data_IF_952520162175
#
_entry.id   IF_952520162175
#
_cell.length_a   1.000
_cell.length_b   1.000
_cell.length_c   1.000
_cell.angle_alpha   90.00
_cell.angle_beta   90.00
_cell.angle_gamma   90.00
#
_symmetry.space_group_name_H-M   'P 1'
#
loop_
_entity.id
_entity.type
_entity.pdbx_description
1 polymer ?
#
# COMPACT_ATOMS: atom_id res chain seq x y z
N UNK A 1 -15.99 -53.60 -0.80
CA UNK A 1 -16.80 -54.62 -0.98
C UNK A 1 -17.88 -54.08 -1.64
N UNK A 2 -18.00 -54.61 -2.90
CA UNK A 2 -19.45 -54.06 -3.58
C UNK A 2 -19.12 -52.47 -4.25
N UNK A 3 -19.04 -52.56 -5.97
CA UNK A 3 -19.10 -53.15 -6.82
C UNK A 3 -19.26 -52.38 -8.53
N UNK A 4 -18.44 -52.69 -9.43
CA UNK A 4 -18.47 -52.41 -10.68
C UNK A 4 -19.29 -52.66 -11.25
N UNK A 5 -20.20 -51.59 -12.33
CA UNK A 5 -20.64 -52.49 -14.18
C UNK A 5 -20.82 -50.81 -14.48
N UNK A 6 -19.67 -50.38 -15.39
CA UNK A 6 -19.89 -50.38 -16.99
C UNK A 6 -21.21 -50.39 -18.21
N UNK A 7 -21.13 -49.83 -18.65
CA UNK A 7 -21.17 -49.59 -19.83
C UNK A 7 -20.31 -49.43 -21.29
N UNK A 8 -19.40 -49.94 -22.34
CA UNK A 8 -18.86 -49.20 -22.92
C UNK A 8 -20.12 -48.77 -24.54
N UNK A 9 -19.22 -47.74 -25.03
CA UNK A 9 -19.07 -47.68 -26.78
C UNK A 9 -17.76 -47.47 -27.47
N UNK A 10 -17.40 -47.89 -28.15
CA UNK A 10 -15.87 -47.60 -28.82
C UNK A 10 -16.31 -46.72 -30.15
N UNK A 11 -15.41 -45.75 -30.86
CA UNK A 11 -15.04 -46.19 -32.13
C UNK A 11 -13.70 -45.18 -32.57
N UNK A 12 -12.54 -46.11 -32.59
CA UNK A 12 -11.14 -45.39 -33.77
C UNK A 12 -11.50 -44.83 -34.58
N UNK A 13 -9.81 -43.81 -34.54
CA UNK A 13 -9.30 -43.26 -35.47
C UNK A 13 -8.88 -44.43 -36.72
N UNK A 14 -7.92 -44.30 -37.91
CA UNK A 14 -7.14 -44.16 -38.21
C UNK A 14 -5.97 -43.75 -38.60
N UNK A 15 -4.94 -43.33 -38.49
CA UNK A 15 -3.74 -43.27 -39.01
C UNK A 15 -3.32 -44.06 -40.07
N UNK A 16 -2.70 -43.66 -40.93
CA UNK A 16 -1.74 -44.61 -41.61
C UNK A 16 -1.25 -43.83 -42.99
N UNK A 17 0.28 -43.79 -42.82
CA UNK A 17 1.50 -43.03 -43.37
C UNK A 17 1.99 -43.65 -44.65
N UNK A 18 2.27 -42.79 -45.60
CA UNK A 18 2.88 -42.93 -46.81
C UNK A 18 3.72 -44.27 -47.53
N UNK A 19 3.42 -44.03 -48.77
CA UNK A 19 4.49 -44.56 -50.37
C UNK A 19 4.02 -44.75 -51.40
N UNK A 20 4.76 -43.91 -51.99
CA UNK A 20 5.34 -44.10 -53.10
C UNK A 20 4.70 -44.59 -54.71
N UNK A 21 4.35 -43.79 -55.67
CA UNK A 21 4.52 -44.75 -57.31
C UNK A 21 3.94 -43.56 -58.19
N UNK A 22 5.04 -43.50 -58.99
CA UNK A 22 5.00 -42.34 -60.07
C UNK A 22 3.70 -43.15 -61.06
N UNK A 23 3.03 -42.47 -61.77
CA UNK A 23 2.76 -42.27 -63.56
C UNK A 23 2.17 -41.13 -63.78
N UNK A 24 2.37 -40.21 -64.72
CA UNK A 24 2.10 -39.60 -66.21
C UNK A 24 0.70 -39.67 -66.65
N UNK A 25 0.20 -38.11 -67.20
CA UNK A 25 -0.01 -37.98 -68.23
C UNK A 25 -1.74 -37.97 -68.43
N UNK A 26 -2.61 -37.10 -68.88
CA UNK A 26 -2.55 -36.45 -70.10
C UNK A 26 -4.13 -35.18 -70.33
N UNK A 27 -4.02 -34.08 -70.04
CA UNK A 27 -4.67 -33.35 -70.81
C UNK A 27 -6.06 -32.98 -70.84
N UNK A 28 -6.84 -31.52 -70.58
CA UNK A 28 -8.32 -31.37 -70.88
C UNK A 28 -8.57 -29.72 -70.00
N UNK A 29 -8.01 -29.25 -71.48
CA UNK A 29 -8.16 -27.26 -71.11
C UNK A 29 -9.46 -26.59 -70.40
N UNK A 30 -9.69 -25.46 -69.34
CA UNK A 30 -10.62 -24.81 -69.15
C UNK A 30 -9.92 -23.42 -68.33
N UNK A 31 -10.38 -22.12 -68.95
CA UNK A 31 -9.63 -21.14 -68.40
C UNK A 31 -10.50 -20.44 -67.13
N UNK A 32 -10.00 -19.44 -66.17
CA UNK A 32 -9.90 -19.25 -64.95
C UNK A 32 -10.88 -18.30 -64.65
N UNK A 33 -12.06 -18.54 -63.41
CA UNK A 33 -12.76 -17.47 -63.00
C UNK A 33 -11.43 -17.27 -61.60
N UNK A 34 -11.23 -16.26 -61.37
CA UNK A 34 -10.36 -15.10 -60.27
C UNK A 34 -11.52 -15.24 -58.89
N UNK A 35 -10.59 -15.43 -57.63
CA UNK A 35 -11.28 -14.20 -57.02
C UNK A 35 -10.06 -14.67 -55.80
N UNK A 36 -9.31 -13.34 -55.90
CA UNK A 36 -8.37 -12.84 -54.78
C UNK A 36 -9.25 -12.49 -53.82
N UNK A 37 -9.02 -12.78 -52.34
CA UNK A 37 -9.10 -12.26 -50.96
C UNK A 37 -7.87 -13.22 -50.29
N UNK A 38 -7.17 -12.51 -50.55
CA UNK A 38 -5.79 -12.38 -49.47
C UNK A 38 -6.57 -11.83 -48.19
N UNK A 39 -7.09 -12.55 -47.15
CA UNK A 39 -7.21 -12.50 -46.34
C UNK A 39 -6.26 -12.07 -45.16
N UNK A 40 -5.99 -11.13 -44.63
CA UNK A 40 -5.07 -11.33 -43.72
C UNK A 40 -5.16 -11.80 -42.51
N UNK A 41 -3.62 -12.94 -41.91
CA UNK A 41 -3.90 -13.65 -40.92
C UNK A 41 -4.60 -13.20 -39.36
N UNK A 42 -5.91 -13.77 -38.75
CA UNK A 42 -6.59 -13.12 -38.24
C UNK A 42 -5.94 -13.24 -36.60
N UNK A 43 -5.53 -11.78 -36.24
CA UNK A 43 -4.46 -11.37 -35.44
C UNK A 43 -5.19 -11.86 -34.10
N UNK A 44 -5.04 -12.83 -33.04
CA UNK A 44 -5.77 -13.14 -32.30
C UNK A 44 -5.10 -12.18 -30.66
N UNK A 45 -5.63 -11.84 -29.72
CA UNK A 45 -5.52 -11.21 -28.62
C UNK A 45 -4.48 -11.68 -27.87
N UNK A 46 -4.25 -12.67 -27.84
CA UNK A 46 -2.76 -13.31 -27.12
C UNK A 46 -1.28 -13.61 -28.39
N UNK A 47 -1.80 -13.35 -29.64
CA UNK A 47 -0.82 -13.15 -30.11
C UNK A 47 0.25 -11.51 -29.96
N UNK A 48 -0.80 -10.63 -28.88
CA UNK A 48 0.00 -9.40 -28.69
C UNK A 48 0.69 -9.58 -26.68
N UNK A 49 0.35 -10.75 -26.52
CA UNK A 49 1.00 -11.02 -25.25
C UNK A 49 2.76 -10.63 -24.97
N UNK A 50 3.26 -9.68 -24.51
CA UNK A 50 4.66 -9.78 -23.86
C UNK A 50 4.86 -10.42 -23.42
N UNK A 51 5.96 -11.11 -23.92
CA UNK A 51 6.94 -12.36 -23.24
C UNK A 51 6.96 -11.77 -21.57
N UNK A 52 6.67 -12.06 -20.45
CA UNK A 52 6.57 -11.56 -19.48
C UNK A 52 7.78 -12.95 -18.60
N UNK A 53 8.93 -12.41 -18.53
CA UNK A 53 9.89 -13.24 -17.90
C UNK A 53 9.85 -13.28 -16.20
N UNK A 54 9.55 -14.55 -15.80
CA UNK A 54 9.37 -15.01 -14.34
C UNK A 54 10.88 -13.94 -13.78
N UNK A 55 11.87 -13.68 -13.66
CA UNK A 55 12.49 -13.04 -13.32
C UNK A 55 12.58 -11.80 -13.32
N UNK A 56 12.07 -11.22 -14.16
CA UNK A 56 11.47 -9.83 -14.02
C UNK A 56 10.38 -9.28 -12.92
N UNK A 57 10.02 -10.58 -12.38
CA UNK A 57 9.05 -10.24 -10.85
C UNK A 57 9.87 -11.49 -9.83
N UNK A 58 11.08 -11.84 -9.83
CA UNK A 58 11.47 -11.87 -8.50
C UNK A 58 12.97 -11.53 -8.90
N UNK A 59 13.46 -11.76 -7.02
CA UNK A 59 14.33 -11.84 -6.80
C UNK A 59 15.27 -12.99 -5.93
N UNK A 60 15.96 -13.83 -6.58
CA UNK A 60 15.83 -15.22 -5.54
C UNK A 60 17.87 -15.46 -5.52
N UNK A 61 18.15 -15.76 -4.50
CA UNK A 61 19.61 -16.01 -4.19
C UNK A 61 20.79 -15.64 -4.24
N UNK A 62 20.45 -13.94 -4.39
CA UNK A 62 21.23 -12.75 -4.58
C UNK A 62 22.21 -12.49 -3.06
N UNK A 63 23.13 -12.45 -2.78
CA UNK A 63 23.86 -11.48 -2.23
C UNK A 63 24.69 -10.58 -2.34
N UNK A 64 25.27 -10.12 -1.32
CA UNK A 64 26.15 -8.74 -1.28
C UNK A 64 25.57 -7.76 -2.81
N UNK A 65 24.66 -7.42 -2.78
CA UNK A 65 24.11 -7.23 -3.82
C UNK A 65 23.25 -5.86 -3.62
N UNK A 66 23.30 -4.92 -4.45
CA UNK A 66 22.07 -3.54 -4.51
C UNK A 66 21.43 -3.76 -5.69
N UNK A 67 20.15 -4.54 -5.54
CA UNK A 67 18.88 -4.72 -6.91
C UNK A 67 17.43 -4.17 -6.24
N UNK A 68 16.62 -4.17 -7.46
CA UNK A 68 15.42 -3.78 -7.36
C UNK A 68 14.76 -3.53 -8.53
N UNK A 69 13.73 -2.64 -8.36
CA UNK A 69 12.78 -2.15 -9.75
C UNK A 69 12.36 -0.66 -9.67
N UNK A 70 13.10 -0.23 -11.27
CA UNK A 70 12.54 1.28 -11.00
C UNK A 70 11.14 1.98 -11.24
N UNK A 71 10.48 2.57 -11.16
CA UNK A 71 9.24 3.12 -11.61
C UNK A 71 8.78 2.78 -12.82
N UNK A 72 7.48 2.06 -12.99
CA UNK A 72 7.15 1.03 -14.32
C UNK A 72 7.30 -0.07 -14.34
N UNK A 73 8.41 -0.08 -13.81
CA UNK A 73 8.83 -2.38 -14.53
C UNK A 73 7.76 -3.00 -13.55
N UNK A 74 7.26 -2.81 -12.55
CA UNK A 74 6.29 -3.95 -11.65
C UNK A 74 4.71 -3.77 -12.40
N UNK A 75 4.34 -2.31 -12.47
CA UNK A 75 3.10 -1.59 -12.90
C UNK A 75 2.05 -2.49 -12.06
N UNK A 76 2.34 -3.07 -11.18
CA UNK A 76 0.92 -3.58 -10.06
C UNK A 76 0.40 -4.86 -10.09
N UNK A 77 2.05 -5.67 -10.43
CA UNK A 77 2.40 -7.45 -10.77
C UNK A 77 2.53 -7.68 -8.96
N UNK A 78 2.13 -9.56 -9.13
CA UNK A 78 3.08 -9.67 -7.79
C UNK A 78 4.51 -9.53 -8.26
N UNK A 79 5.59 -9.50 -6.67
CA UNK A 79 6.88 -9.33 -6.76
C UNK A 79 6.58 -10.41 -5.76
N UNK A 80 8.31 -11.15 -5.64
CA UNK A 80 8.91 -12.36 -4.85
C UNK A 80 10.10 -11.90 -4.71
N UNK A 81 10.75 -11.71 -3.65
CA UNK A 81 11.83 -11.78 -2.87
C UNK A 81 12.57 -12.85 -2.24
N UNK A 82 13.28 -13.61 -2.20
CA UNK A 82 13.60 -14.82 -1.68
C UNK A 82 15.11 -15.17 -1.27
N UNK A 83 15.50 -15.89 -0.22
CA UNK A 83 17.03 -16.05 0.13
C UNK A 83 18.07 -15.05 -0.76
N UNK A 84 17.40 -14.17 -0.12
CA UNK A 84 18.83 -12.68 -0.41
C UNK A 84 19.39 -12.60 1.17
N UNK A 85 20.57 -12.36 1.12
CA UNK A 85 21.98 -11.95 1.85
C UNK A 85 22.53 -10.84 1.93
N UNK A 86 22.53 -9.92 2.69
CA UNK A 86 23.68 -8.72 2.69
C UNK A 86 22.84 -7.77 1.35
N UNK A 87 21.56 -8.00 1.01
CA UNK A 87 21.40 -7.09 0.20
C UNK A 87 20.52 -5.69 0.57
N UNK A 88 20.87 -4.80 -0.68
CA UNK A 88 19.92 -3.41 -0.38
C UNK A 88 18.94 -3.60 -1.78
N UNK A 89 17.98 -3.40 -1.52
CA UNK A 89 16.60 -3.76 -2.51
C UNK A 89 15.58 -2.80 -3.00
N UNK A 90 15.78 -2.45 -3.64
CA UNK A 90 15.11 -1.00 -4.38
C UNK A 90 13.78 -0.99 -4.91
N UNK A 91 12.49 -1.59 -4.63
CA UNK A 91 11.17 -1.55 -5.40
C UNK A 91 10.41 -0.18 -5.56
N UNK A 92 11.08 0.34 -6.75
CA UNK A 92 10.03 1.94 -6.88
C UNK A 92 9.27 2.07 -8.01
N UNK A 93 8.13 1.02 -7.75
CA UNK A 93 6.67 0.75 -8.08
C UNK A 93 5.74 0.12 -7.60
N UNK A 94 4.74 0.55 -7.64
CA UNK A 94 3.66 -0.32 -7.08
C UNK A 94 3.32 -1.65 -7.32
N UNK A 95 2.93 -2.17 -6.59
CA UNK A 95 2.90 -3.85 -6.99
C UNK A 95 1.30 -4.40 -6.00
N UNK A 96 1.04 -5.42 -6.78
CA UNK A 96 -0.06 -6.15 -6.03
C UNK A 96 -0.49 -7.09 -4.99
N UNK A 97 0.91 -7.63 -4.39
CA UNK A 97 1.46 -8.29 -3.44
C UNK A 97 3.06 -8.48 -3.34
N UNK A 98 3.71 -8.16 -2.44
CA UNK A 98 4.59 -8.59 -2.29
C UNK A 98 5.22 -9.79 -1.24
N UNK A 99 5.70 -11.24 -1.43
CA UNK A 99 6.34 -11.99 -0.32
C UNK A 99 7.55 -12.13 0.16
N UNK A 100 8.52 -11.97 0.71
CA UNK A 100 9.49 -11.84 1.07
C UNK A 100 9.95 -13.23 2.06
N UNK A 101 11.01 -13.90 1.53
CA UNK A 101 10.86 -15.20 2.45
C UNK A 101 12.50 -15.24 2.28
N UNK A 102 13.21 -16.06 3.36
CA UNK A 102 14.52 -16.54 3.90
C UNK A 102 15.37 -15.59 3.55
N UNK A 103 15.30 -13.94 4.07
CA UNK A 103 16.19 -12.92 3.53
C UNK A 103 16.66 -12.47 5.35
N UNK A 104 18.05 -12.50 4.77
CA UNK A 104 19.09 -12.36 5.98
C UNK A 104 19.60 -10.50 5.67
N UNK A 105 19.53 -10.26 6.72
CA UNK A 105 20.33 -8.80 7.21
C UNK A 105 20.46 -7.83 5.16
N UNK A 106 19.31 -7.75 5.26
CA UNK A 106 18.73 -7.09 4.08
C UNK A 106 18.33 -5.39 4.56
N UNK A 107 19.04 -4.61 3.30
CA UNK A 107 17.56 -3.43 3.32
C UNK A 107 17.03 -3.05 2.53
N UNK A 108 15.43 -2.86 2.64
CA UNK A 108 14.93 -2.78 2.00
C UNK A 108 13.54 -1.98 1.50
N UNK A 109 13.35 -1.28 0.71
CA UNK A 109 12.73 0.13 0.15
C UNK A 109 11.52 -0.64 -1.00
N UNK A 110 10.18 -0.84 -0.95
CA UNK A 110 8.76 -1.24 -1.04
C UNK A 110 8.19 0.30 -1.59
N UNK A 111 8.00 0.13 -2.63
CA UNK A 111 6.89 1.14 -3.13
C UNK A 111 5.31 0.49 -2.72
N UNK A 112 4.05 1.38 -3.04
CA UNK A 112 3.33 1.11 -2.26
C UNK A 112 2.45 -0.05 -3.22
N UNK A 113 2.34 -1.21 -1.77
CA UNK A 113 1.57 -2.75 -2.32
C UNK A 113 0.07 -2.56 -2.19
N UNK A 114 -0.67 -2.61 -3.48
CA UNK A 114 -2.14 -2.64 -2.88
C UNK A 114 -2.86 -3.67 -2.09
N UNK A 115 -2.22 -5.08 -2.08
CA UNK A 115 -2.66 -5.64 -0.73
C UNK A 115 -1.39 -6.25 -0.04
N UNK A 116 -1.44 -7.45 0.29
CA UNK A 116 -0.19 -8.17 1.41
C UNK A 116 0.88 -7.58 1.28
N UNK A 117 1.76 -7.05 2.06
CA UNK A 117 3.25 -7.57 2.36
C UNK A 117 3.38 -8.51 3.40
N UNK A 118 4.30 -9.71 2.79
CA UNK A 118 4.58 -11.07 3.38
C UNK A 118 5.64 -11.47 3.68
N UNK A 119 6.70 -11.19 5.25
CA UNK A 119 7.60 -11.89 5.63
C UNK A 119 7.78 -12.68 5.84
N UNK A 120 8.28 -13.97 5.95
CA UNK A 120 8.77 -15.07 6.46
C UNK A 120 9.84 -15.71 6.35
N UNK A 121 10.02 -16.26 7.74
CA UNK A 121 11.86 -16.68 8.64
C UNK A 121 12.71 -16.11 8.00
N UNK A 122 12.48 -14.46 7.78
CA UNK A 122 13.43 -12.93 7.47
C UNK A 122 14.11 -12.90 8.93
N UNK A 123 15.09 -12.41 9.07
CA UNK A 123 16.06 -11.64 10.08
C UNK A 123 17.09 -10.87 9.92
N UNK A 124 17.52 -9.83 10.80
CA UNK A 124 17.92 -8.76 10.52
C UNK A 124 17.79 -7.85 9.41
N UNK A 125 16.26 -7.39 9.29
CA UNK A 125 15.76 -6.67 8.03
C UNK A 125 15.56 -5.27 8.95
N UNK A 126 15.85 -4.49 7.92
CA UNK A 126 15.56 -2.94 7.98
C UNK A 126 14.49 -2.16 6.85
N UNK A 127 13.59 -2.01 6.87
CA UNK A 127 12.50 -1.68 5.78
C UNK A 127 11.80 -0.41 6.15
N UNK A 128 11.44 -0.10 4.62
CA UNK A 128 10.57 1.12 4.41
C UNK A 128 9.29 0.37 3.38
N UNK A 129 7.79 0.29 4.04
CA UNK A 129 6.76 -0.48 3.36
C UNK A 129 5.57 0.64 3.57
N UNK A 130 5.07 0.55 2.37
CA UNK A 130 3.89 0.68 1.86
C UNK A 130 2.95 -0.31 1.95
N UNK A 131 1.84 -0.63 2.51
CA UNK A 131 0.87 -1.57 1.86
C UNK A 131 -0.55 -1.92 2.74
N UNK A 132 -1.25 -2.69 1.88
CA UNK A 132 -2.72 -2.40 2.76
C UNK A 132 -2.99 -3.35 4.24
N UNK A 133 -2.18 -4.54 3.99
CA UNK A 133 -1.91 -6.11 4.87
C UNK A 133 -0.60 -6.11 4.88
N UNK A 134 0.15 -5.89 5.94
CA UNK A 134 1.46 -6.05 6.56
C UNK A 134 1.38 -7.20 7.36
N UNK A 135 2.09 -8.17 7.29
CA UNK A 135 1.95 -9.79 7.95
C UNK A 135 3.48 -10.08 8.20
N UNK A 136 3.84 -10.82 9.48
CA UNK A 136 5.17 -11.09 9.65
C UNK A 136 4.94 -12.70 10.10
N UNK A 137 5.65 -13.82 9.46
CA UNK A 137 5.73 -14.88 10.72
C UNK A 137 6.96 -15.33 10.16
N UNK A 138 7.68 -15.85 12.12
CA UNK A 138 9.08 -16.34 11.85
C UNK A 138 10.03 -15.30 11.78
N UNK A 139 10.17 -14.70 12.17
CA UNK A 139 10.87 -13.33 11.79
C UNK A 139 11.47 -12.80 13.17
N UNK A 140 12.91 -12.52 12.96
CA UNK A 140 13.79 -11.83 14.14
C UNK A 140 14.77 -10.53 13.61
N UNK A 141 14.48 -9.61 14.24
CA UNK A 141 14.73 -8.37 14.81
C UNK A 141 15.04 -7.58 13.27
N UNK A 142 13.51 -7.15 13.26
CA UNK A 142 13.10 -6.11 11.65
C UNK A 142 12.91 -4.69 12.34
N UNK A 143 13.69 -3.79 11.80
CA UNK A 143 13.03 -2.66 12.07
C UNK A 143 12.56 -2.02 10.87
N UNK A 144 11.21 -1.75 11.03
CA UNK A 144 10.66 -0.62 10.02
C UNK A 144 9.47 0.04 10.28
N UNK A 145 9.61 0.79 8.75
CA UNK A 145 8.80 2.48 8.42
C UNK A 145 7.71 2.03 8.14
N UNK A 146 6.62 1.46 8.35
CA UNK A 146 5.61 1.36 7.90
C UNK A 146 4.53 2.67 7.61
N UNK A 147 3.88 2.05 6.33
CA UNK A 147 2.04 2.84 6.28
C UNK A 147 1.14 1.69 5.98
N UNK A 148 0.53 1.24 6.89
CA UNK A 148 -0.42 -0.41 6.50
C UNK A 148 -1.59 0.68 6.87
N UNK A 149 -2.82 0.13 6.24
CA UNK A 149 -3.80 0.57 5.92
C UNK A 149 -4.78 0.05 6.95
N UNK A 150 -4.48 -1.08 7.45
CA UNK A 150 -4.90 -1.96 8.19
C UNK A 150 -4.11 -2.47 9.38
N UNK A 151 -4.81 -3.02 10.47
CA UNK A 151 -3.70 -3.34 11.78
C UNK A 151 -2.39 -4.61 11.14
N UNK A 152 -1.59 -3.99 11.63
CA UNK A 152 -0.24 -4.78 10.95
C UNK A 152 0.06 -6.66 11.91
N UNK A 153 -0.16 -7.22 11.55
CA UNK A 153 0.06 -8.51 11.83
C UNK A 153 1.26 -9.13 12.10
N UNK A 154 1.78 -9.50 13.47
CA UNK A 154 2.87 -10.75 13.88
C UNK A 154 2.84 -11.60 14.26
N UNK A 155 3.54 -12.87 13.97
CA UNK A 155 3.23 -13.86 14.10
C UNK A 155 4.64 -15.09 14.20
N UNK A 156 4.98 -15.78 15.57
CA UNK A 156 5.72 -16.17 15.59
C UNK A 156 7.54 -15.90 15.61
N UNK A 157 7.17 -14.18 15.98
CA UNK A 157 8.05 -12.98 15.48
C UNK A 157 9.02 -12.82 16.57
N UNK A 158 10.05 -12.23 16.96
CA UNK A 158 10.58 -11.36 18.09
C UNK A 158 11.82 -10.27 17.60
N UNK A 159 11.71 -9.07 18.58
CA UNK A 159 13.06 -8.14 18.31
C UNK A 159 12.23 -7.24 16.90
N UNK A 160 10.69 -7.02 16.92
CA UNK A 160 10.03 -6.24 15.75
C UNK A 160 10.14 -4.77 16.26
N UNK A 161 10.65 -3.65 15.50
CA UNK A 161 10.15 -2.40 15.60
C UNK A 161 9.50 -1.87 14.61
N UNK A 162 8.57 -0.31 14.95
CA UNK A 162 8.09 -0.33 13.72
C UNK A 162 8.08 1.41 14.23
N UNK A 163 8.17 1.85 12.93
CA UNK A 163 8.18 3.83 13.05
C UNK A 163 6.82 3.90 11.64
N UNK A 164 6.51 5.30 11.75
CA UNK A 164 5.43 5.71 10.98
C UNK A 164 6.87 5.65 9.36
N UNK A 165 6.13 5.51 8.35
CA UNK A 165 6.60 5.59 6.66
C UNK A 165 6.95 7.03 6.44
N UNK A 166 8.36 7.25 6.69
CA UNK A 166 8.99 8.33 6.11
C UNK A 166 9.70 8.40 4.39
N UNK A 167 9.23 8.57 3.82
CA UNK A 167 9.95 8.37 2.21
C UNK A 167 9.41 9.41 1.26
N UNK A 168 9.78 9.53 0.10
CA UNK A 168 9.39 10.43 -1.08
C UNK A 168 10.09 9.87 -2.43
N UNK A 169 10.07 9.62 -3.61
CA UNK A 169 10.45 10.09 -4.72
C UNK A 169 9.50 10.41 -5.56
N UNK A 170 9.70 11.33 -6.42
CA UNK A 170 8.66 11.89 -7.40
C UNK A 170 7.19 10.82 -7.89
N UNK A 171 7.66 9.85 -8.44
CA UNK A 171 6.68 9.03 -8.62
C UNK A 171 5.61 8.13 -7.73
N UNK A 172 6.60 8.59 -6.36
CA UNK A 172 5.63 7.77 -5.40
C UNK A 172 3.63 8.47 -4.74
N UNK A 173 3.76 9.47 -5.06
CA UNK A 173 2.10 9.93 -5.00
C UNK A 173 1.43 9.17 -5.65
N UNK A 174 1.49 8.76 -7.28
CA UNK A 174 0.86 7.72 -8.10
C UNK A 174 0.91 6.71 -7.82
N UNK A 175 1.94 5.96 -7.70
CA UNK A 175 2.01 4.57 -7.24
C UNK A 175 1.55 4.40 -5.78
N UNK A 176 1.15 4.79 -5.33
CA UNK A 176 0.08 5.08 -3.83
C UNK A 176 -1.29 5.35 -4.48
N UNK A 177 -2.09 6.28 -5.45
CA UNK A 177 -2.85 5.91 -5.90
C UNK A 177 -3.31 4.92 -6.96
N UNK A 178 -2.35 4.89 -7.19
CA UNK A 178 -2.44 2.87 -8.10
C UNK A 178 -2.65 2.07 -7.72
N UNK A 179 -1.81 2.18 -6.55
CA UNK A 179 -2.20 0.60 -5.44
C UNK A 179 -3.40 1.08 -4.81
N UNK A 180 -4.32 1.97 -5.01
CA UNK A 180 -5.43 2.38 -3.97
C UNK A 180 -5.50 2.18 -2.18
N UNK A 181 -4.06 2.98 -2.12
CA UNK A 181 -3.64 3.04 -0.77
C UNK A 181 -3.92 4.99 -0.31
N UNK A 182 -4.29 5.05 0.40
CA UNK A 182 -4.89 6.56 0.75
C UNK A 182 -3.62 6.71 1.99
N UNK A 183 -2.83 7.99 1.74
CA UNK A 183 -1.75 8.53 2.78
C UNK A 183 -2.31 8.62 4.08
N UNK A 184 -3.56 8.83 3.98
CA UNK A 184 -3.86 9.08 5.21
C UNK A 184 -4.37 8.02 6.12
N UNK A 185 -4.33 6.71 5.33
CA UNK A 185 -4.95 5.64 6.60
C UNK A 185 -3.23 5.06 6.77
N UNK A 186 -3.18 5.51 7.77
CA UNK A 186 -1.74 4.65 8.52
C UNK A 186 -1.61 3.97 10.13
N UNK A 187 -1.90 2.91 9.89
CA UNK A 187 -2.02 1.81 11.70
C UNK A 187 -0.79 1.42 11.81
N UNK A 188 0.29 2.17 11.57
CA UNK A 188 1.88 1.52 11.94
C UNK A 188 2.28 1.16 13.36
N UNK A 189 1.54 2.13 14.25
CA UNK A 189 1.89 1.71 15.48
C UNK A 189 1.05 0.63 16.12
N UNK A 190 -0.33 0.13 16.20
CA UNK A 190 -1.27 -0.99 16.74
C UNK A 190 -1.12 -1.97 15.73
N UNK A 191 -0.10 -2.86 16.46
CA UNK A 191 0.51 -4.04 16.44
C UNK A 191 -0.32 -5.06 16.85
N UNK A 192 -0.61 -5.81 15.76
CA UNK A 192 -1.63 -7.35 16.66
C UNK A 192 -0.47 -8.73 16.77
N UNK A 193 -0.32 -8.60 17.46
CA UNK A 193 0.67 -10.45 17.77
C UNK A 193 -0.02 -11.66 18.26
N UNK A 194 -0.23 -12.44 17.47
CA UNK A 194 -0.78 -13.78 17.66
C UNK A 194 -0.19 -14.47 18.60
N UNK A 195 1.13 -14.12 18.94
CA UNK A 195 2.13 -15.39 19.72
C UNK A 195 2.51 -14.28 20.93
N UNK A 196 1.88 -13.76 21.41
CA UNK A 196 2.39 -12.96 23.22
C UNK A 196 2.83 -14.07 23.91
N UNK A 197 4.32 -13.63 24.35
CA UNK A 197 4.66 -13.93 25.58
C UNK A 197 4.88 -13.47 26.84
N UNK A 198 4.19 -14.19 27.59
CA UNK A 198 3.47 -13.52 29.18
C UNK A 198 4.53 -12.02 29.56
N UNK A 199 5.95 -12.39 29.44
CA UNK A 199 6.71 -11.86 30.03
C UNK A 199 8.17 -11.03 28.92
N UNK A 200 8.00 -10.93 27.64
CA UNK A 200 8.43 -10.48 26.82
C UNK A 200 7.38 -9.70 26.05
N UNK A 201 7.95 -8.30 25.61
CA UNK A 201 7.34 -7.69 23.96
C UNK A 201 7.95 -8.02 23.41
N UNK A 202 7.26 -8.77 21.98
CA UNK A 202 7.92 -9.07 20.59
C UNK A 202 8.00 -8.26 19.60
N UNK A 203 7.42 -6.87 20.47
CA UNK A 203 7.44 -5.48 19.46
C UNK A 203 8.09 -4.21 20.08
N UNK A 204 7.92 -3.43 19.41
CA UNK A 204 8.18 -2.07 20.34
C UNK A 204 7.97 -0.76 18.70
N UNK A 205 8.25 0.42 19.54
CA UNK A 205 8.35 1.65 18.52
C UNK A 205 9.80 1.95 18.52
N UNK A 206 10.38 2.17 16.90
CA UNK A 206 11.10 2.60 16.92
C UNK A 206 11.37 4.09 17.79
N UNK A 207 12.47 4.71 18.80
CA UNK A 207 12.95 6.10 19.02
C UNK A 207 12.26 7.23 17.82
N UNK A 208 11.09 8.30 18.18
CA UNK A 208 10.58 9.21 17.71
C UNK A 208 12.22 9.61 16.67
N UNK A 209 13.19 10.35 17.25
CA UNK A 209 14.49 10.75 16.83
C UNK A 209 14.95 9.70 15.69
N UNK A 210 14.61 8.45 15.35
CA UNK A 210 15.17 7.77 14.46
C UNK A 210 15.26 8.15 12.75
N UNK A 211 16.16 8.53 11.88
CA UNK A 211 16.49 8.53 11.22
C UNK A 211 16.46 7.73 9.73
N UNK A 212 15.29 7.66 8.92
CA UNK A 212 15.00 6.20 8.01
C UNK A 212 16.55 5.75 7.39
N UNK A 213 17.57 6.93 7.14
CA UNK A 213 19.09 6.25 6.36
C UNK A 213 20.12 5.89 7.61
N UNK A 214 19.50 6.20 8.63
CA UNK A 214 20.54 5.09 9.91
C UNK A 214 19.94 3.52 9.58
N UNK A 215 18.90 3.71 8.87
CA UNK A 215 18.52 2.14 8.90
C UNK A 215 18.41 1.51 7.60
N UNK A 216 17.55 2.34 6.47
CA UNK A 216 18.01 1.93 4.94
C UNK A 216 18.55 2.97 3.97
N UNK A 217 19.78 2.95 3.45
CA UNK A 217 20.59 3.39 2.99
C UNK A 217 19.92 4.47 1.99
N UNK A 218 20.18 5.65 0.87
CA UNK A 218 19.53 6.12 0.08
C UNK A 218 20.85 5.14 -0.90
N UNK A 219 20.12 4.40 -2.51
CA UNK A 219 20.87 4.09 -3.58
C UNK A 219 22.31 4.70 -3.65
N UNK A 220 22.73 3.45 -3.78
CA UNK A 220 24.21 3.81 -4.45
C UNK A 220 24.20 5.08 -5.38
N UNK A 221 25.49 5.80 -5.84
CA UNK A 221 25.52 6.98 -6.63
C UNK A 221 26.31 5.95 -8.12
N UNK A 222 26.62 4.78 -7.89
CA UNK A 222 26.80 4.06 -9.33
C UNK A 222 25.81 2.77 -9.34
N UNK A 223 24.57 2.76 -9.00
CA UNK A 223 23.53 2.29 -8.79
C UNK A 223 22.77 2.80 -10.08
N UNK A 224 22.02 2.33 -10.52
CA UNK A 224 21.01 2.37 -11.67
C UNK A 224 19.87 3.04 -10.79
N UNK A 225 19.75 3.01 -9.49
CA UNK A 225 18.66 3.43 -8.81
C UNK A 225 18.96 4.85 -8.35
N UNK A 226 20.17 5.45 -8.50
CA UNK A 226 20.32 6.64 -8.34
C UNK A 226 19.30 7.60 -9.57
N UNK A 227 18.66 7.09 -10.28
CA UNK A 227 17.98 7.77 -11.28
C UNK A 227 17.02 8.43 -10.50
N UNK A 228 16.08 7.52 -9.63
CA UNK A 228 15.04 7.87 -8.35
C UNK A 228 15.66 9.22 -7.57
N UNK A 229 15.06 10.15 -7.48
CA UNK A 229 15.04 11.18 -6.75
C UNK A 229 14.90 11.27 -5.26
N UNK A 230 15.42 10.36 -4.34
CA UNK A 230 14.98 9.99 -3.42
C UNK A 230 15.24 10.66 -2.14
N UNK A 231 14.25 11.01 -0.68
CA UNK A 231 14.03 11.59 -0.02
C UNK A 231 13.47 10.98 1.45
N UNK A 232 14.16 11.05 2.24
CA UNK A 232 14.02 10.91 3.86
C UNK A 232 13.79 11.91 4.71
N UNK A 233 13.67 13.12 4.34
CA UNK A 233 13.19 14.28 4.91
C UNK A 233 11.76 13.63 5.55
N UNK A 234 11.70 14.60 6.74
CA UNK A 234 10.20 14.30 7.22
C UNK A 234 9.26 15.22 6.68
N UNK A 235 9.94 16.52 6.18
CA UNK A 235 8.88 17.10 5.64
C UNK A 235 9.02 17.05 4.18
N UNK A 236 9.46 16.09 3.61
CA UNK A 236 9.34 15.84 2.05
C UNK A 236 8.19 14.50 2.30
N UNK A 237 8.09 14.00 3.34
CA UNK A 237 6.94 12.21 2.95
C UNK A 237 6.02 12.76 2.26
N UNK A 238 5.61 11.64 1.46
CA UNK A 238 4.29 11.04 0.71
C UNK A 238 3.25 11.68 2.03
N UNK A 239 3.44 10.40 3.05
CA UNK A 239 3.25 9.67 3.93
C UNK A 239 3.01 10.46 5.11
N UNK A 240 2.02 12.09 5.55
CA UNK A 240 1.78 12.76 6.75
C UNK A 240 2.63 12.10 8.24
N UNK A 241 3.57 12.23 8.95
CA UNK A 241 4.21 11.28 9.85
C UNK A 241 3.18 11.78 10.97
N UNK A 242 2.90 10.42 11.44
CA UNK A 242 1.65 10.61 12.70
C UNK A 242 2.82 10.03 14.02
N UNK A 243 2.11 10.65 15.44
CA UNK A 243 2.39 9.74 16.43
C UNK A 243 1.68 8.52 16.65
N UNK A 244 1.06 8.23 16.05
CA UNK A 244 0.11 6.76 16.58
C UNK A 244 0.17 6.63 17.75
N UNK A 245 0.26 5.41 18.54
CA UNK A 245 0.23 4.93 19.61
C UNK A 245 1.24 5.28 20.48
N UNK A 246 2.15 6.08 20.56
CA UNK A 246 2.84 6.55 21.50
C UNK A 246 2.01 7.37 22.42
N UNK A 247 2.78 7.69 23.81
CA UNK A 247 2.30 8.53 24.68
C UNK A 247 1.88 10.37 24.45
N UNK A 248 0.86 10.18 24.45
CA UNK A 248 0.61 11.99 24.43
C UNK A 248 1.09 12.58 25.28
N UNK A 249 1.55 13.91 25.33
CA UNK A 249 1.94 15.11 26.22
C UNK A 249 1.03 15.55 26.83
N UNK A 250 -0.20 15.66 26.04
CA UNK A 250 -1.42 16.59 26.50
C UNK A 250 -2.56 15.67 26.28
N UNK A 251 -3.68 15.64 27.15
CA UNK A 251 -4.98 14.88 27.18
C UNK A 251 -6.16 15.69 25.89
N UNK A 252 -5.71 16.65 25.50
CA UNK A 252 -6.34 17.94 25.10
C UNK A 252 -6.21 17.19 23.46
N UNK A 253 -7.06 16.98 22.73
CA UNK A 253 -7.00 16.27 21.40
C UNK A 253 -8.20 17.45 20.71
N UNK A 254 -8.11 17.50 19.09
CA UNK A 254 -8.90 18.24 18.17
C UNK A 254 -9.05 17.46 16.92
N UNK A 255 -10.44 17.53 17.01
CA UNK A 255 -10.58 16.69 15.52
C UNK A 255 -10.95 17.61 14.56
N UNK A 256 -10.30 17.22 13.29
CA UNK A 256 -10.44 18.79 12.46
C UNK A 256 -10.69 17.38 10.62
N UNK A 257 -11.81 18.13 10.17
CA UNK A 257 -12.29 17.22 9.20
C UNK A 257 -12.12 17.61 7.83
N UNK A 258 -12.25 17.44 6.50
CA UNK A 258 -11.96 18.11 5.44
C UNK A 258 -13.02 17.33 4.74
N UNK A 259 -14.28 17.92 3.99
CA UNK A 259 -14.89 17.34 3.36
C UNK A 259 -14.28 17.12 1.41
N UNK A 260 -14.77 16.36 0.64
CA UNK A 260 -14.34 15.72 -0.30
C UNK A 260 -14.68 16.99 -1.37
N UNK A 261 -13.20 17.41 -1.98
CA UNK A 261 -13.32 18.36 -2.87
C UNK A 261 -11.80 18.80 -3.52
N UNK A 262 -11.37 19.57 -4.62
CA UNK A 262 -10.65 19.35 -5.55
C UNK A 262 -9.22 20.00 -4.59
N UNK A 263 -9.42 20.41 -3.56
CA UNK A 263 -7.81 21.07 -2.78
C UNK A 263 -7.54 20.34 -1.49
N UNK A 264 -8.60 18.81 -1.20
CA UNK A 264 -9.13 18.58 0.42
C UNK A 264 -7.50 18.03 0.58
N UNK A 265 -7.04 17.54 -0.21
CA UNK A 265 -5.60 16.88 0.39
C UNK A 265 -4.37 17.79 0.44
N UNK A 266 -4.49 18.82 -0.16
CA UNK A 266 -3.46 19.67 -0.10
C UNK A 266 -4.17 20.84 1.39
N UNK A 267 -5.04 20.83 1.12
CA UNK A 267 -5.54 21.25 3.03
C UNK A 267 -5.49 20.85 3.54
N UNK A 268 -5.43 19.34 4.11
CA UNK A 268 -5.31 18.45 4.98
C UNK A 268 -3.41 18.84 4.97
N UNK A 269 -2.75 18.58 4.28
CA UNK A 269 -1.40 18.98 4.57
C UNK A 269 -0.84 20.54 4.74
N UNK A 270 -1.46 21.41 4.16
CA UNK A 270 -1.62 22.82 4.78
C UNK A 270 -1.88 22.77 5.97
N UNK A 271 -2.84 22.02 6.71
CA UNK A 271 -3.61 22.02 8.29
C UNK A 271 -2.31 21.22 8.86
N UNK A 272 -1.92 19.74 8.87
CA UNK A 272 -0.40 19.92 9.13
C UNK A 272 0.14 20.33 9.83
N UNK A 273 0.80 21.25 8.40
CA UNK A 273 1.82 22.50 8.14
C UNK A 273 1.91 23.51 9.44
N UNK A 274 0.94 24.16 9.56
CA UNK A 274 0.00 25.10 10.26
C UNK A 274 -0.19 24.77 11.66
N UNK A 275 -0.46 23.40 12.21
CA UNK A 275 -0.91 22.79 13.53
C UNK A 275 0.93 22.33 13.94
N UNK A 276 1.92 22.34 13.42
CA UNK A 276 3.06 21.20 13.86
C UNK A 276 3.76 22.91 13.99
N UNK A 277 3.75 23.51 12.67
CA UNK A 277 4.65 24.48 13.55
C UNK A 277 3.93 25.65 14.44
N UNK A 278 2.94 25.66 15.02
CA UNK A 278 2.02 26.04 16.65
C UNK A 278 2.83 25.21 17.25
N UNK A 279 3.59 24.05 16.86
CA UNK A 279 4.13 23.06 18.37
C UNK A 279 2.49 22.01 18.59
N UNK A 280 1.78 21.91 17.46
CA UNK A 280 0.77 20.47 17.41
C UNK A 280 1.15 19.33 17.34
N UNK A 281 0.81 18.09 17.65
CA UNK A 281 1.13 16.64 16.86
C UNK A 281 0.09 16.18 16.80
N UNK A 282 0.76 15.94 15.32
CA UNK A 282 -0.90 14.91 15.02
C UNK A 282 -0.60 13.34 15.09
N UNK A 283 -1.56 13.19 15.57
CA UNK A 283 -1.53 11.57 16.48
C UNK A 283 -2.04 10.75 15.26
N UNK A 284 -3.29 10.87 14.80
CA UNK A 284 -3.72 10.11 13.37
C UNK A 284 -4.52 10.66 12.59
N UNK A 285 -4.69 10.19 11.48
CA UNK A 285 -5.39 10.33 10.00
C UNK A 285 -6.45 9.30 9.56
N UNK A 286 -7.38 9.96 9.05
CA UNK A 286 -8.17 8.27 7.94
C UNK A 286 -8.89 9.19 7.39
N UNK A 287 -8.70 8.39 5.99
CA UNK A 287 -9.38 9.00 4.94
C UNK A 287 -11.01 8.12 4.83
N UNK A 288 -12.03 8.71 4.62
CA UNK A 288 -13.29 6.97 4.91
C UNK A 288 -14.60 7.54 4.32
N UNK A 289 -15.39 6.81 3.33
CA UNK A 289 -16.60 7.46 2.88
C UNK A 289 -17.21 6.98 3.95
N UNK A 290 -18.63 8.03 4.22
CA UNK A 290 -19.65 8.31 5.61
C UNK A 290 -20.74 8.00 4.96
N UNK A 291 -22.05 7.13 5.63
CA UNK A 291 -22.78 7.23 4.84
C UNK A 291 -24.44 7.76 5.46
N UNK A 292 -25.12 8.78 5.66
CA UNK A 292 -26.35 9.61 6.15
C UNK A 292 -26.24 9.34 7.29
N UNK A 293 -26.78 7.73 7.65
CA UNK A 293 -26.34 7.67 9.05
C UNK A 293 -25.58 7.67 9.97
N UNK A 294 -24.31 7.36 9.19
CA UNK A 294 -23.11 7.42 10.44
C UNK A 294 -22.91 9.04 10.54
N UNK A 295 -23.48 10.20 9.62
CA UNK A 295 -23.06 11.23 9.80
C UNK A 295 -23.57 11.76 11.32
N UNK A 296 -25.02 11.51 11.83
CA UNK A 296 -25.83 11.94 13.02
C UNK A 296 -24.81 11.32 14.40
N UNK A 297 -24.77 9.88 14.16
CA UNK A 297 -23.84 9.42 15.29
C UNK A 297 -22.20 9.87 15.45
N UNK A 298 -21.46 10.31 14.36
CA UNK A 298 -20.51 10.90 14.48
C UNK A 298 -20.30 12.47 15.06
N UNK A 299 -21.03 13.43 14.14
CA UNK A 299 -21.15 14.77 14.35
C UNK A 299 -22.16 15.14 15.56
N UNK A 300 -23.29 14.41 15.83
CA UNK A 300 -23.71 14.45 16.81
C UNK A 300 -25.14 15.93 16.61
N UNK A 301 -24.55 16.98 17.03
CA UNK A 301 -25.70 17.99 17.29
C UNK A 301 -25.28 18.58 15.82
N UNK A 302 -23.95 18.58 15.33
CA UNK A 302 -23.86 19.53 14.04
C UNK A 302 -24.08 18.57 12.79
N UNK A 303 -24.79 17.54 12.52
CA UNK A 303 -25.10 16.91 11.63
C UNK A 303 -25.79 16.88 10.26
N UNK A 304 -27.12 17.82 11.01
CA UNK A 304 -27.69 18.18 9.64
C UNK A 304 -27.59 19.20 8.46
N UNK A 305 -26.41 19.59 8.62
CA UNK A 305 -25.72 20.89 7.94
C UNK A 305 -24.32 20.20 7.12
N UNK A 306 -24.05 18.66 7.30
CA UNK A 306 -22.91 17.87 7.15
C UNK A 306 -23.27 16.88 5.84
N UNK A 307 -24.64 16.37 5.85
CA UNK A 307 -24.71 15.34 5.31
C UNK A 307 -24.95 15.63 3.85
N UNK A 308 -24.84 16.87 3.02
CA UNK A 308 -24.37 16.97 1.81
C UNK A 308 -23.20 16.83 1.44
N UNK A 309 -22.33 17.48 2.20
CA UNK A 309 -20.88 17.37 1.75
C UNK A 309 -20.71 16.05 1.99
N UNK A 310 -20.64 15.01 2.93
CA UNK A 310 -20.55 13.16 3.27
C UNK A 310 -20.42 12.90 2.14
N UNK A 311 -21.97 13.13 1.01
CA UNK A 311 -21.82 12.31 -0.14
C UNK A 311 -21.44 12.76 -1.47
N UNK A 312 -20.23 13.64 -1.43
CA UNK A 312 -19.77 14.72 -1.98
C UNK A 312 -18.19 13.13 -2.44
N UNK A 313 -17.75 12.52 -1.37
CA UNK A 313 -16.57 11.57 -1.47
C UNK A 313 -16.54 11.18 -0.06
N UNK A 314 -15.19 10.55 0.03
CA UNK A 314 -14.53 10.12 1.52
C UNK A 314 -14.45 11.48 2.13
N UNK A 315 -14.51 11.59 3.32
CA UNK A 315 -13.42 12.64 3.87
C UNK A 315 -12.33 12.51 4.96
N UNK A 316 -11.41 13.62 4.73
CA UNK A 316 -10.21 13.00 5.60
C UNK A 316 -10.07 13.90 7.10
N UNK A 317 -10.32 12.94 7.90
CA UNK A 317 -10.22 13.04 9.64
C UNK A 317 -8.52 13.62 10.07
N UNK A 318 -8.05 14.57 10.85
CA UNK A 318 -7.17 14.60 11.20
C UNK A 318 -7.18 14.30 12.87
N UNK A 319 -6.41 14.12 13.68
CA UNK A 319 -6.36 14.05 15.17
C UNK A 319 -5.26 14.86 14.93
N UNK A 320 -5.46 15.88 15.96
CA UNK A 320 -4.23 16.87 16.56
C UNK A 320 -4.22 17.20 18.15
N UNK A 321 -3.35 16.94 18.52
CA UNK A 321 -3.09 16.83 20.10
C UNK A 321 -2.29 18.14 20.77
N UNK A 322 -2.33 18.56 21.83
CA UNK A 322 -1.23 19.84 23.01
C UNK A 322 -2.80 20.10 23.67
N UNK A 323 -1.69 21.15 24.48
CA UNK A 323 -2.80 22.13 25.33
C UNK A 323 -3.37 23.45 24.23
N UNK A 324 -4.14 23.64 24.20
CA UNK A 324 -5.35 24.99 23.61
C UNK A 324 -5.24 24.25 21.85
N UNK A 325 -4.78 23.03 21.59
CA UNK A 325 -5.49 22.89 20.04
C UNK A 325 -6.63 23.04 19.85
N UNK A 326 -7.68 23.09 20.17
CA UNK A 326 -9.08 23.49 20.10
C UNK A 326 -9.12 24.64 19.77
N UNK A 327 -8.66 25.68 20.20
CA UNK A 327 -8.98 27.45 20.31
C UNK A 327 -7.99 27.69 18.62
N UNK A 328 -6.70 26.83 18.67
CA UNK A 328 -5.84 26.94 17.42
C UNK A 328 -6.16 26.66 16.27
N UNK A 329 -6.86 25.07 16.22
CA UNK A 329 -7.91 24.52 15.26
C UNK A 329 -8.38 25.51 14.64
N UNK A 330 -9.43 25.79 15.81
CA UNK A 330 -10.68 27.00 15.46
C UNK A 330 -10.40 28.19 14.85
N UNK A 331 -9.00 28.71 15.07
CA UNK A 331 -8.14 29.81 14.41
C UNK A 331 -8.25 29.95 12.68
N UNK A 332 -7.28 28.65 13.20
CA UNK A 332 -6.82 28.16 11.76
C UNK A 332 -7.99 27.88 10.54
N UNK A 333 -8.59 27.43 10.83
CA UNK A 333 -9.91 27.13 10.29
C UNK A 333 -10.54 28.45 9.88
N UNK A 334 -10.56 29.65 10.30
CA UNK A 334 -11.21 30.79 10.31
C UNK A 334 -10.03 31.68 9.24
N UNK A 335 -8.72 31.28 9.69
CA UNK A 335 -7.96 32.41 8.76
C UNK A 335 -7.68 31.64 7.45
N UNK A 336 -7.25 30.69 7.56
CA UNK A 336 -6.21 29.90 6.70
C UNK A 336 -8.09 29.26 5.58
N UNK A 337 -8.68 28.31 6.10
CA UNK A 337 -9.47 27.93 5.43
C UNK A 337 -10.88 28.50 5.69
N UNK A 338 -10.73 29.96 5.05
CA UNK A 338 -12.16 31.13 5.22
C UNK A 338 -12.49 30.33 3.71
N UNK A 339 -13.93 29.81 3.75
CA UNK A 339 -14.64 29.77 2.73
C UNK A 339 -14.82 27.94 2.28
N UNK A 340 -14.04 27.46 3.02
CA UNK A 340 -13.86 26.08 2.85
C UNK A 340 -14.55 25.45 3.97
N UNK A 341 -15.73 24.19 3.69
CA UNK A 341 -16.77 23.71 4.68
C UNK A 341 -15.63 22.82 5.06
N UNK A 342 -15.80 22.53 6.30
CA UNK A 342 -14.70 21.79 7.23
C UNK A 342 -15.59 21.60 8.79
N UNK A 343 -15.36 20.55 9.11
CA UNK A 343 -15.64 20.53 10.74
C UNK A 343 -14.32 20.27 11.44
N UNK A 344 -14.71 21.20 12.66
CA UNK A 344 -13.71 21.05 13.72
C UNK A 344 -14.03 21.00 15.48
N UNK A 345 -13.93 20.38 16.20
CA UNK A 345 -13.99 20.59 17.57
C UNK A 345 -13.87 21.46 17.73
N UNK A 346 -15.30 22.24 18.59
CA UNK A 346 -15.89 23.44 19.00
C UNK A 346 -15.12 23.59 20.26
N UNK A 347 -15.16 22.79 21.15
CA UNK A 347 -15.57 22.68 23.02
C UNK A 347 -13.98 21.70 23.33
N UNK A 348 -13.33 22.13 23.79
CA UNK A 348 -12.39 21.28 24.83
C UNK A 348 -12.50 20.41 25.56
N UNK A 349 -13.75 20.46 26.24
CA UNK A 349 -14.55 19.42 26.84
C UNK A 349 -15.49 18.36 26.10
N UNK A 350 -15.72 18.30 24.76
CA UNK A 350 -16.21 17.66 24.10
C UNK A 350 -15.54 17.24 23.07
N UNK A 351 -14.27 17.45 22.76
CA UNK A 351 -13.49 17.47 21.62
C UNK A 351 -13.04 15.92 21.55
N UNK A 352 -12.66 15.27 22.89
CA UNK A 352 -12.38 13.92 22.92
C UNK A 352 -13.34 12.80 22.46
N UNK A 353 -14.85 13.09 22.82
CA UNK A 353 -15.80 12.49 22.03
C UNK A 353 -15.68 12.77 21.14
N UNK A 354 -15.66 13.47 19.79
CA UNK A 354 -15.46 13.88 18.73
C UNK A 354 -14.42 12.95 18.48
N UNK A 355 -13.22 12.94 18.56
CA UNK A 355 -12.02 12.26 18.15
C UNK A 355 -12.70 10.66 18.31
N UNK A 356 -12.74 10.66 19.07
CA UNK A 356 -13.37 8.93 19.72
C UNK A 356 -14.59 8.24 18.71
N UNK A 357 -15.53 9.38 18.58
CA UNK A 357 -16.78 8.86 18.25
C UNK A 357 -16.29 8.81 16.09
N UNK A 358 -15.74 9.61 15.78
CA UNK A 358 -15.23 9.86 14.36
C UNK A 358 -14.42 7.94 14.57
N UNK A 359 -12.98 8.38 15.12
CA UNK A 359 -12.44 6.93 14.88
C UNK A 359 -12.85 5.72 14.66
N UNK A 360 -13.48 5.67 16.11
CA UNK A 360 -14.38 4.36 16.32
C UNK A 360 -15.35 3.98 15.47
N UNK A 361 -15.65 5.15 14.44
CA UNK A 361 -16.44 4.59 13.36
C UNK A 361 -15.51 4.37 11.96
N UNK A 362 -14.76 5.33 11.84
CA UNK A 362 -13.30 4.42 10.59
C UNK A 362 -12.84 3.57 11.06
N UNK A 363 -12.70 2.62 12.22
CA UNK A 363 -11.86 1.75 12.54
C UNK A 363 -13.18 0.05 12.23
N UNK A 364 -14.46 0.80 12.70
CA UNK A 364 -15.70 -0.73 11.99
C UNK A 364 -15.65 -0.28 10.97
N UNK A 365 -15.73 0.59 10.29
CA UNK A 365 -15.91 0.74 8.51
C UNK A 365 -14.61 -0.41 7.94
N UNK A 366 -12.95 0.14 8.39
CA UNK A 366 -11.93 -0.51 7.81
C UNK A 366 -11.26 -1.81 8.20
N UNK A 367 -12.32 -1.87 9.27
CA UNK A 367 -12.05 -3.76 9.87
C UNK A 367 -12.77 -4.42 9.63
N UNK A 368 -13.99 -4.21 8.41
CA UNK A 368 -14.90 -4.68 7.35
C UNK A 368 -14.07 -5.36 5.96
#
# INVERSE_FOLDING_TARGET
MGCCFSKKSKRKSPEKEDLTATVETTTGNAVPLGNSTDEAPKQYSWDKREKVDPKDYMLTGLKDATVGRLPGKLNGQQFVIQECENCNIFVFDHSATITIDDCVNCRIVLGPVKGSVFFRDCKDIKCVVACQQFRTRDCKKMDVFLCCATQPIIESSTGMKFACFQYYYPELAFHFKDAGLSIFNNNWSNIHDFTPVSEQNNWSLLPETSSVLDFVPAPDTESDFKAVRVSADPARSIVPLTKGGRRKDSEESCLFVFFAGEYTTANARKMIDEATAKGFVLIQTKEVSMRPEDVKRVFQNNADDLVEWISKGPVIALELSGDGVVEACNNIAKEVFSGTKIFVSDNKNTSARDVDNFFNFADMQMGL
#
